data_IF_319737929266
#
_entry.id   IF_319737929266
#
_cell.length_a   1.000
_cell.length_b   1.000
_cell.length_c   1.000
_cell.angle_alpha   90.00
_cell.angle_beta   90.00
_cell.angle_gamma   90.00
#
_symmetry.space_group_name_H-M   'P 1'
#
loop_
_entity.id
_entity.type
_entity.pdbx_description
1 polymer ?
#
# COMPACT_ATOMS: atom_id res chain seq x y z
N UNK A 1 -12.80 21.95 -25.48
CA UNK A 1 -13.31 20.77 -25.46
C UNK A 1 -12.80 19.68 -24.65
N UNK A 2 -11.30 18.86 -24.36
CA UNK A 2 -11.05 18.23 -23.05
C UNK A 2 -11.07 18.96 -22.08
N UNK A 3 -10.64 20.06 -22.04
CA UNK A 3 -10.56 20.93 -20.34
C UNK A 3 -11.92 21.30 -19.92
N UNK A 4 -12.75 21.33 -20.88
CA UNK A 4 -14.11 21.31 -20.10
C UNK A 4 -14.49 19.49 -20.04
N UNK A 5 -14.80 19.18 -20.18
CA UNK A 5 -14.96 17.53 -19.64
C UNK A 5 -14.02 17.34 -18.48
N UNK A 6 -12.36 17.53 -18.04
CA UNK A 6 -11.87 17.79 -17.24
C UNK A 6 -12.73 18.06 -15.70
N UNK A 7 -13.08 19.53 -16.18
CA UNK A 7 -13.69 20.30 -14.99
C UNK A 7 -15.08 20.03 -14.54
N UNK A 8 -16.20 19.33 -15.63
CA UNK A 8 -17.05 18.63 -15.16
C UNK A 8 -16.71 17.69 -14.08
N UNK A 9 -15.89 16.89 -14.03
CA UNK A 9 -15.12 15.22 -13.29
C UNK A 9 -15.08 15.98 -11.70
N UNK A 10 -14.77 17.18 -11.76
CA UNK A 10 -14.03 17.81 -10.49
C UNK A 10 -14.99 18.49 -9.87
N UNK A 11 -16.64 18.58 -9.91
CA UNK A 11 -17.64 18.93 -9.56
C UNK A 11 -18.35 18.27 -8.86
N UNK A 12 -18.36 17.16 -9.08
CA UNK A 12 -18.93 16.18 -8.20
C UNK A 12 -19.39 16.43 -6.65
N UNK A 13 -19.88 16.92 -5.83
CA UNK A 13 -19.89 17.26 -4.37
C UNK A 13 -19.66 16.03 -3.90
N UNK A 14 -18.03 15.78 -3.31
CA UNK A 14 -17.96 14.13 -2.45
C UNK A 14 -19.02 14.72 -1.42
N UNK A 15 -19.87 13.77 -1.18
CA UNK A 15 -21.10 13.69 -0.11
C UNK A 15 -20.21 13.33 1.13
N UNK A 16 -19.67 14.17 2.31
CA UNK A 16 -19.41 13.95 3.00
C UNK A 16 -20.19 13.06 3.80
N UNK A 17 -20.00 11.92 4.13
CA UNK A 17 -20.43 10.36 5.03
C UNK A 17 -20.97 11.14 6.38
N UNK A 18 -22.19 11.56 6.31
CA UNK A 18 -22.40 11.93 7.86
C UNK A 18 -22.78 11.24 8.39
N UNK A 19 -21.24 11.30 9.34
CA UNK A 19 -21.20 10.65 10.28
C UNK A 19 -21.31 11.26 11.88
N UNK A 20 -22.07 11.05 12.83
CA UNK A 20 -21.79 11.36 14.20
C UNK A 20 -20.38 11.76 14.72
N UNK A 21 -20.62 12.99 15.29
CA UNK A 21 -19.44 13.44 16.01
C UNK A 21 -18.21 12.53 16.62
N UNK A 22 -18.38 11.37 17.03
CA UNK A 22 -18.09 10.37 17.78
C UNK A 22 -17.43 9.60 17.09
N UNK A 23 -17.98 9.11 16.45
CA UNK A 23 -17.65 7.92 15.12
C UNK A 23 -16.78 8.76 13.82
N UNK A 24 -17.41 10.01 13.83
CA UNK A 24 -15.96 11.17 12.52
C UNK A 24 -14.85 10.88 13.12
N UNK A 25 -14.60 10.83 14.90
CA UNK A 25 -12.98 10.90 15.65
C UNK A 25 -12.70 9.64 15.25
N UNK A 26 -13.48 8.90 15.77
CA UNK A 26 -12.52 7.80 16.30
C UNK A 26 -12.22 6.62 14.51
N UNK A 27 -13.04 7.11 13.31
CA UNK A 27 -12.53 6.63 12.03
C UNK A 27 -11.47 7.38 11.90
N UNK A 28 -11.52 8.54 12.37
CA UNK A 28 -10.00 9.86 12.05
C UNK A 28 -9.06 9.36 12.42
N UNK A 29 -8.84 9.12 13.73
CA UNK A 29 -7.84 8.27 14.98
C UNK A 29 -7.47 6.98 13.82
N UNK A 30 -8.74 6.55 13.71
CA UNK A 30 -7.85 4.99 12.54
C UNK A 30 -7.53 5.22 11.39
N UNK A 31 -7.62 6.21 10.67
CA UNK A 31 -6.77 6.91 9.90
C UNK A 31 -5.47 6.68 10.32
N UNK A 32 -5.20 7.23 10.89
CA UNK A 32 -4.11 8.44 11.60
C UNK A 32 -2.98 7.27 12.20
N UNK A 33 -3.83 5.87 12.62
CA UNK A 33 -3.29 4.95 13.21
C UNK A 33 -2.75 3.68 12.05
N UNK A 34 -3.75 3.88 10.78
CA UNK A 34 -3.19 3.31 9.56
C UNK A 34 -1.76 3.52 8.75
N UNK A 35 -2.03 4.88 8.83
CA UNK A 35 -0.90 5.74 8.24
C UNK A 35 0.37 5.63 8.48
N UNK A 36 0.68 5.48 10.35
CA UNK A 36 1.63 5.63 11.13
C UNK A 36 2.07 4.23 10.85
N UNK A 37 1.24 3.17 11.29
CA UNK A 37 1.57 1.75 10.76
C UNK A 37 2.36 1.35 9.51
N UNK A 38 1.66 1.86 8.52
CA UNK A 38 2.18 1.63 7.37
C UNK A 38 3.73 2.65 7.10
N UNK A 39 3.86 3.44 7.56
CA UNK A 39 5.43 3.82 7.77
C UNK A 39 6.20 3.23 8.82
N UNK A 40 6.12 2.93 9.92
CA UNK A 40 6.41 1.81 10.59
C UNK A 40 7.28 0.61 10.09
N UNK A 41 6.09 0.10 9.20
CA UNK A 41 6.11 -1.12 8.33
C UNK A 41 7.46 -0.90 7.17
N UNK A 42 7.67 0.31 6.72
CA UNK A 42 8.82 0.90 6.05
C UNK A 42 9.84 0.99 6.51
N UNK A 43 10.25 1.88 7.67
CA UNK A 43 11.41 2.42 7.64
C UNK A 43 11.53 1.57 9.24
N UNK A 44 11.11 1.20 10.15
CA UNK A 44 11.24 -0.13 11.13
C UNK A 44 11.74 -1.00 10.30
N UNK A 45 11.22 -1.57 9.52
CA UNK A 45 11.74 -2.58 9.09
C UNK A 45 12.91 -2.17 8.75
N UNK A 46 13.47 -1.79 7.63
CA UNK A 46 14.17 -1.34 7.32
C UNK A 46 16.03 -1.31 7.97
N UNK A 47 15.37 -0.59 9.27
CA UNK A 47 16.32 -0.50 10.59
C UNK A 47 16.67 -1.88 10.74
N UNK A 48 15.55 -2.69 10.78
CA UNK A 48 15.38 -3.94 11.67
C UNK A 48 16.49 -5.15 10.46
N UNK A 49 16.28 -5.03 8.94
CA UNK A 49 16.75 -5.59 8.24
C UNK A 49 17.95 -6.32 8.26
N UNK A 50 19.26 -5.80 8.65
CA UNK A 50 20.37 -6.96 9.28
C UNK A 50 20.43 -7.82 10.44
N UNK A 51 19.35 -7.38 11.49
CA UNK A 51 19.45 -7.84 13.14
C UNK A 51 18.82 -9.14 12.43
N UNK A 52 17.37 -9.08 11.58
CA UNK A 52 16.60 -10.09 11.21
C UNK A 52 17.14 -10.66 10.32
N UNK A 53 18.08 -10.64 9.62
CA UNK A 53 18.57 -11.36 8.52
C UNK A 53 20.33 -12.38 9.41
N UNK A 54 20.42 -11.21 10.51
CA UNK A 54 21.67 -12.22 10.86
C UNK A 54 21.13 -12.88 12.09
N UNK A 55 19.59 -13.12 12.34
CA UNK A 55 19.16 -13.72 13.42
C UNK A 55 18.94 -15.24 12.47
N UNK A 56 19.04 -15.59 11.50
CA UNK A 56 18.94 -16.97 10.61
C UNK A 56 19.67 -16.90 9.82
N UNK A 57 21.13 -16.15 9.81
CA UNK A 57 22.39 -16.47 9.23
C UNK A 57 21.86 -15.78 7.49
N UNK A 58 21.19 -15.25 7.30
CA UNK A 58 20.77 -14.70 5.62
C UNK A 58 21.65 -13.41 5.59
N UNK A 59 22.72 -12.62 5.96
CA UNK A 59 22.90 -11.55 5.53
C UNK A 59 23.59 -11.51 4.10
N UNK A 60 23.63 -12.60 3.28
CA UNK A 60 23.67 -12.18 1.90
C UNK A 60 22.16 -11.79 1.11
N UNK A 61 21.09 -11.66 1.68
CA UNK A 61 19.93 -11.45 1.18
C UNK A 61 19.46 -9.84 1.53
N UNK A 62 20.33 -9.65 2.19
CA UNK A 62 19.54 -7.76 2.60
C UNK A 62 18.96 -7.02 1.54
N UNK A 63 19.94 -7.18 0.28
CA UNK A 63 18.86 -6.63 -1.00
C UNK A 63 17.00 -7.01 -1.04
N UNK A 64 17.73 -8.53 -1.32
CA UNK A 64 16.24 -9.37 -2.14
C UNK A 64 15.15 -9.13 -0.93
N UNK A 65 15.52 -9.28 0.74
CA UNK A 65 14.65 -8.98 1.77
C UNK A 65 13.54 -7.59 1.50
N UNK A 66 14.70 -6.79 0.72
CA UNK A 66 14.24 -5.49 1.00
C UNK A 66 13.28 -5.61 -0.26
N UNK A 67 13.71 -5.70 -1.37
CA UNK A 67 13.26 -5.70 -2.67
C UNK A 67 11.36 -6.15 -3.11
N UNK A 68 11.55 -7.69 -2.01
CA UNK A 68 10.24 -8.28 -1.34
C UNK A 68 8.86 -7.13 -1.20
N UNK A 69 9.46 -5.93 0.08
CA UNK A 69 8.56 -5.54 0.25
C UNK A 69 7.91 -4.58 -0.41
N UNK A 70 8.45 -3.72 -0.99
CA UNK A 70 8.66 -2.48 -2.05
C UNK A 70 8.17 -3.19 -3.29
N UNK A 71 8.52 -4.38 -3.68
CA UNK A 71 7.34 -4.97 -5.02
C UNK A 71 5.78 -4.75 -4.65
N UNK A 72 5.45 -5.94 -3.33
CA UNK A 72 4.39 -6.27 -3.22
C UNK A 72 3.71 -4.43 -2.67
N UNK A 73 4.27 -3.71 -2.26
CA UNK A 73 3.40 -2.22 -2.29
C UNK A 73 3.10 -1.79 -3.51
N UNK A 74 3.95 -1.96 -4.59
CA UNK A 74 4.20 -1.09 -5.47
C UNK A 74 3.16 -1.36 -6.53
N UNK A 75 3.27 -2.89 -6.56
CA UNK A 75 2.31 -3.87 -7.44
C UNK A 75 0.55 -3.36 -7.03
N UNK A 76 0.58 -3.64 -5.66
CA UNK A 76 -0.41 -4.00 -4.95
C UNK A 76 -1.30 -2.01 -4.61
N UNK A 77 -0.72 -1.07 -4.69
CA UNK A 77 -1.34 0.01 -4.79
C UNK A 77 -2.20 0.51 -5.35
N UNK A 78 -2.08 0.67 -6.84
CA UNK A 78 -3.05 1.28 -8.12
C UNK A 78 -3.98 0.14 -7.82
N UNK A 79 -4.08 -1.19 -7.85
CA UNK A 79 -4.63 -2.15 -7.65
C UNK A 79 -5.90 -2.09 -6.51
N UNK A 80 -4.97 -1.41 -5.49
CA UNK A 80 -5.87 -1.12 -3.82
C UNK A 80 -6.87 -0.37 -4.31
N UNK A 81 -6.75 0.94 -5.18
CA UNK A 81 -7.61 1.28 -4.91
C UNK A 81 -8.59 1.42 -5.55
N UNK A 82 -8.64 0.84 -6.32
CA UNK A 82 -9.74 0.05 -7.47
C UNK A 82 -10.38 -1.19 -6.93
N UNK A 83 -9.87 -1.97 -6.10
CA UNK A 83 -10.41 -3.04 -5.55
C UNK A 83 -11.54 -2.33 -4.01
N UNK A 84 -11.19 -0.96 -3.60
CA UNK A 84 -11.71 -0.28 -2.72
C UNK A 84 -13.35 0.30 -3.47
N UNK A 85 -12.93 0.74 -4.69
CA UNK A 85 -14.38 1.13 -5.49
C UNK A 85 -15.61 -0.25 -5.01
N UNK A 86 -14.85 -1.41 -5.62
CA UNK A 86 -15.58 -2.75 -5.86
C UNK A 86 -16.15 -2.97 -4.59
N UNK A 87 -15.64 -3.64 -3.10
CA UNK A 87 -15.68 -4.13 -1.84
C UNK A 87 -16.01 -2.90 -1.14
N UNK A 88 -15.55 -1.76 -1.30
CA UNK A 88 -16.47 -0.72 -0.52
C UNK A 88 -14.88 0.32 0.32
N UNK A 89 -15.02 0.99 0.83
CA UNK A 89 -14.26 1.65 1.39
C UNK A 89 -13.76 0.90 2.99
N UNK A 90 -14.72 0.73 3.31
CA UNK A 90 -13.69 -0.01 4.96
C UNK A 90 -13.68 -1.28 4.33
N UNK A 91 -14.45 -1.92 4.03
CA UNK A 91 -13.77 -3.56 3.73
C UNK A 91 -12.16 -3.57 2.90
N UNK A 92 -11.62 -3.21 2.20
CA UNK A 92 -10.38 -2.49 1.59
C UNK A 92 -9.03 -2.25 2.66
N UNK A 93 -9.88 -1.71 3.65
CA UNK A 93 -8.63 -1.31 5.30
C UNK A 93 -8.71 -2.30 5.79
N UNK A 94 -10.11 -2.89 6.36
CA UNK A 94 -10.33 -3.84 7.08
C UNK A 94 -9.61 -6.02 6.97
N UNK A 95 -9.91 -5.98 5.45
CA UNK A 95 -9.48 -7.49 4.98
C UNK A 95 -7.92 -7.43 5.20
N UNK A 96 -7.03 -6.34 4.06
CA UNK A 96 -5.88 -6.51 4.40
C UNK A 96 -5.64 -6.23 5.41
N UNK A 97 -5.90 -5.31 6.01
CA UNK A 97 -5.56 -4.77 7.42
C UNK A 97 -5.24 -5.82 8.43
N UNK A 98 -6.34 -6.94 8.67
CA UNK A 98 -6.09 -7.99 9.27
C UNK A 98 -5.29 -8.75 9.17
N UNK A 99 -4.94 -9.36 7.53
CA UNK A 99 -3.86 -9.98 6.84
C UNK A 99 -2.77 -9.45 7.05
N UNK A 100 -2.28 -8.04 6.83
CA UNK A 100 -1.10 -7.68 7.13
C UNK A 100 -0.81 -7.98 8.79
N UNK A 101 -1.70 -7.56 10.06
CA UNK A 101 -1.40 -7.87 10.99
C UNK A 101 -1.07 -9.17 11.71
N UNK A 102 -1.89 -10.10 11.10
CA UNK A 102 -1.63 -11.89 11.24
C UNK A 102 -0.07 -12.28 10.50
N UNK A 103 0.19 -11.56 9.22
CA UNK A 103 1.36 -12.09 8.78
C UNK A 103 2.42 -10.72 9.63
N UNK A 104 2.03 -9.96 9.75
CA UNK A 104 3.02 -9.29 10.80
C UNK A 104 3.73 -9.79 12.56
N UNK A 105 2.21 -10.60 12.71
CA UNK A 105 2.67 -11.00 14.11
C UNK A 105 3.47 -12.70 13.72
N UNK A 106 2.79 -13.45 12.65
CA UNK A 106 3.61 -14.36 12.24
C UNK A 106 5.43 -14.29 11.79
N UNK A 107 5.23 -13.05 11.14
CA UNK A 107 7.24 -12.98 10.74
C UNK A 107 7.76 -12.97 12.76
N UNK A 108 7.03 -12.27 13.16
CA UNK A 108 7.97 -12.46 14.62
C UNK A 108 8.44 -13.87 15.27
N UNK A 109 7.83 -14.79 14.57
CA UNK A 109 7.96 -16.11 15.43
C UNK A 109 8.66 -17.06 14.60
N UNK A 110 9.24 -16.70 13.25
CA UNK A 110 9.43 -17.20 11.86
C UNK A 110 11.11 -17.08 12.28
N UNK A 111 11.89 -17.96 11.90
CA UNK A 111 13.45 -18.52 12.29
C UNK A 111 14.13 -19.17 10.75
N UNK A 112 13.27 -18.82 10.05
CA UNK A 112 13.96 -19.50 8.18
C UNK A 112 13.77 -18.58 7.61
N UNK A 113 14.50 -18.75 6.57
CA UNK A 113 14.84 -17.54 5.80
C UNK A 113 13.38 -17.89 4.35
N UNK A 114 13.31 -18.32 4.10
CA UNK A 114 12.27 -18.94 3.17
C UNK A 114 10.84 -18.36 3.39
N UNK A 115 10.22 -18.22 4.73
CA UNK A 115 9.01 -18.20 5.30
C UNK A 115 9.00 -16.23 5.44
N UNK A 116 10.41 -16.06 6.10
CA UNK A 116 10.29 -14.83 6.20
C UNK A 116 9.98 -14.13 5.12
N UNK A 117 10.50 -14.24 4.08
CA UNK A 117 10.35 -13.41 2.72
C UNK A 117 9.48 -13.82 1.66
N UNK A 118 8.58 -14.79 2.16
CA UNK A 118 6.96 -14.74 1.94
C UNK A 118 6.25 -13.78 2.56
N UNK A 119 6.45 -13.45 3.80
CA UNK A 119 5.28 -13.19 5.08
C UNK A 119 5.79 -11.63 4.87
N UNK A 120 6.98 -11.16 4.33
CA UNK A 120 7.75 -10.16 4.10
C UNK A 120 7.15 -9.25 2.53
N UNK A 121 6.99 -10.32 1.42
CA UNK A 121 5.90 -10.23 0.63
C UNK A 121 4.52 -9.78 0.36
N UNK A 122 4.23 -10.46 1.28
CA UNK A 122 2.18 -10.87 1.69
C UNK A 122 2.23 -9.37 2.41
N UNK A 123 3.26 -8.57 3.49
CA UNK A 123 2.77 -7.79 4.21
C UNK A 123 3.09 -6.51 3.52
N UNK A 124 3.87 -6.54 1.81
CA UNK A 124 3.80 -5.56 1.28
C UNK A 124 2.41 -5.60 0.18
N UNK A 125 2.12 -6.73 -0.52
CA UNK A 125 0.72 -6.83 -0.86
C UNK A 125 -0.12 -6.18 -0.21
N UNK A 126 -0.15 -6.37 1.19
CA UNK A 126 -1.97 -5.96 1.97
C UNK A 126 -1.56 -4.88 2.49
N UNK A 127 -0.46 -4.14 2.84
CA UNK A 127 -0.49 -2.77 2.63
C UNK A 127 -0.53 -1.96 1.72
N UNK A 128 0.08 -2.17 0.03
CA UNK A 128 -0.35 -1.59 -0.83
C UNK A 128 -1.83 -1.81 -1.17
N UNK A 129 -2.26 -3.03 -1.20
CA UNK A 129 -3.84 -2.64 -1.55
C UNK A 129 -4.48 -1.68 -0.04
N UNK A 130 -3.80 -0.82 0.94
CA UNK A 130 -4.93 -0.20 2.17
C UNK A 130 -4.86 1.29 2.02
N UNK A 131 -3.10 0.93 1.50
CA UNK A 131 -2.19 2.44 1.95
C UNK A 131 -3.44 3.68 1.13
N UNK A 132 -3.90 3.78 0.10
CA UNK A 132 -4.47 4.83 -0.34
C UNK A 132 -5.81 5.45 0.28
N UNK A 133 -6.33 4.00 1.21
CA UNK A 133 -7.86 3.87 1.63
C UNK A 133 -7.85 5.27 2.77
N UNK A 134 -6.81 5.32 3.98
CA UNK A 134 -7.22 6.53 4.59
C UNK A 134 -7.35 7.53 4.32
N UNK A 135 -6.46 7.92 3.41
CA UNK A 135 -6.48 9.31 2.53
C UNK A 135 -8.40 9.58 1.60
N UNK A 136 -8.92 8.82 1.34
CA UNK A 136 -9.58 8.58 0.54
C UNK A 136 -10.81 8.58 1.69
N UNK A 137 -10.66 8.09 2.74
CA UNK A 137 -11.84 8.14 3.67
C UNK A 137 -11.79 9.53 4.40
N UNK A 138 -10.47 9.84 4.80
CA UNK A 138 -10.18 10.95 5.43
C UNK A 138 -11.16 12.41 4.63
N UNK A 139 -11.19 11.97 3.07
CA UNK A 139 -11.91 13.15 2.26
C UNK A 139 -13.12 12.95 2.16
N UNK A 140 -13.85 11.78 2.64
CA UNK A 140 -15.34 11.76 2.42
C UNK A 140 -15.87 11.35 3.97
N UNK A 141 -14.95 11.94 4.89
CA UNK A 141 -15.90 11.71 6.15
C UNK A 141 -15.90 13.14 6.89
N UNK A 142 -14.44 14.34 5.97
CA UNK A 142 -14.54 15.88 6.39
C UNK A 142 -15.25 16.63 5.54
N UNK A 143 -15.71 17.48 5.95
CA UNK A 143 -16.41 18.80 5.76
C UNK A 143 -14.88 19.51 4.46
N UNK A 144 -15.18 19.64 3.37
CA UNK A 144 -14.11 20.14 2.65
C UNK A 144 -13.63 21.06 2.77
N UNK A 145 -13.43 22.15 3.73
CA UNK A 145 -12.43 22.84 4.93
C UNK A 145 -11.49 22.28 5.79
N UNK A 146 -12.05 21.18 6.34
CA UNK A 146 -11.54 20.82 7.26
C UNK A 146 -10.57 19.30 6.41
N UNK A 147 -10.62 19.20 5.27
CA UNK A 147 -9.65 17.90 4.65
C UNK A 147 -7.76 18.64 4.53
N UNK A 148 -7.60 19.41 4.10
CA UNK A 148 -6.28 20.01 4.23
C UNK A 148 -6.13 19.45 5.53
N UNK A 149 -6.54 19.72 6.86
CA UNK A 149 -6.25 19.17 8.12
C UNK A 149 -5.84 18.14 8.25
N UNK A 150 -6.86 17.17 8.11
CA UNK A 150 -7.40 15.52 7.93
C UNK A 150 -5.96 15.32 7.63
N UNK A 151 -5.50 15.89 5.82
CA UNK A 151 -4.56 15.29 5.05
C UNK A 151 -3.20 15.51 5.80
N UNK A 152 -3.23 16.72 6.67
CA UNK A 152 -2.01 17.03 7.38
C UNK A 152 -1.51 16.38 8.48
N UNK A 153 -2.90 15.87 9.05
CA UNK A 153 -2.34 14.41 10.95
C UNK A 153 -2.19 13.36 10.11
N UNK A 154 -2.51 13.48 8.59
CA UNK A 154 -1.87 11.63 8.11
C UNK A 154 -0.44 11.95 7.85
N UNK A 155 -0.25 12.69 7.50
CA UNK A 155 1.48 13.14 6.72
C UNK A 155 2.00 13.40 8.29
N UNK A 156 1.98 13.95 9.23
CA UNK A 156 2.45 13.81 10.25
C UNK A 156 2.60 12.20 11.04
N UNK A 157 1.60 11.62 10.98
CA UNK A 157 1.33 10.33 11.36
C UNK A 157 2.46 9.56 10.42
N UNK A 158 2.49 9.71 9.25
CA UNK A 158 3.89 9.06 8.17
C UNK A 158 5.13 9.45 9.26
N UNK A 159 5.29 10.59 9.57
CA UNK A 159 6.65 11.20 9.86
C UNK A 159 6.87 10.51 11.44
N UNK A 160 5.86 10.81 12.15
CA UNK A 160 6.10 9.86 13.37
C UNK A 160 6.36 8.92 13.65
N UNK A 161 5.31 7.79 12.59
CA UNK A 161 5.82 6.24 13.11
C UNK A 161 7.07 6.20 11.87
N UNK A 162 7.12 6.43 11.13
CA UNK A 162 8.18 6.47 10.10
C UNK A 162 9.89 6.47 11.27
N UNK A 163 10.21 7.97 11.52
CA UNK A 163 11.48 8.16 12.20
C UNK A 163 11.04 7.83 13.73
N UNK A 164 10.07 8.32 14.45
CA UNK A 164 9.98 7.74 15.42
C UNK A 164 9.70 6.40 15.91
N UNK A 165 9.32 5.56 15.05
CA UNK A 165 9.39 3.97 14.95
C UNK A 165 10.69 3.47 15.31
N UNK A 166 11.12 3.67 13.74
CA UNK A 166 12.96 3.54 13.69
C UNK A 166 13.95 3.74 14.99
N UNK A 167 13.42 5.21 15.53
CA UNK A 167 15.06 5.17 16.42
C UNK A 167 13.84 4.27 17.96
N UNK A 168 13.16 4.19 18.21
CA UNK A 168 12.52 3.32 19.08
C UNK A 168 12.90 1.86 19.00
N UNK A 169 12.63 1.10 17.50
CA UNK A 169 13.10 0.03 17.04
C UNK A 169 14.50 -0.60 17.78
N UNK A 170 15.81 0.49 17.17
CA UNK A 170 16.82 0.60 17.15
C UNK A 170 17.30 -0.18 18.64
N UNK A 171 16.77 1.11 19.50
CA UNK A 171 16.80 1.11 20.93
C UNK A 171 16.25 -0.21 21.61
N UNK A 172 15.01 -0.63 20.82
CA UNK A 172 14.95 -2.48 21.37
C UNK A 172 15.57 -3.51 20.83
N UNK A 173 16.31 -3.26 19.72
CA UNK A 173 17.30 -4.04 19.12
C UNK A 173 18.45 -3.93 20.39
N UNK A 174 18.77 -3.25 20.42
CA UNK A 174 20.35 -3.29 21.15
C UNK A 174 19.95 -3.69 22.64
N UNK A 175 18.55 -3.40 23.21
CA UNK A 175 18.01 -3.73 24.42
C UNK A 175 17.83 -5.59 24.41
N UNK A 176 18.19 -6.22 23.40
CA UNK A 176 17.86 -7.49 22.86
C UNK A 176 16.82 -8.03 22.55
N UNK A 177 15.56 -6.74 22.55
CA UNK A 177 14.34 -7.22 22.38
C UNK A 177 13.54 -7.18 20.68
N UNK A 178 14.87 -7.58 20.03
CA UNK A 178 14.15 -7.91 18.03
C UNK A 178 12.71 -8.26 18.04
N UNK A 179 12.16 -8.94 18.96
CA UNK A 179 11.01 -9.66 18.07
C UNK A 179 9.66 -8.85 18.76
N UNK A 180 9.52 -7.58 19.79
CA UNK A 180 9.11 -6.66 20.52
C UNK A 180 9.45 -5.18 19.05
N UNK A 181 9.93 -5.17 18.54
CA UNK A 181 10.48 -4.63 17.64
C UNK A 181 10.22 -4.54 16.52
N UNK A 182 9.64 -6.00 16.14
CA UNK A 182 9.09 -6.12 14.87
C UNK A 182 7.36 -5.79 14.82
N UNK A 183 6.95 -6.47 16.27
CA UNK A 183 5.78 -6.74 16.81
C UNK A 183 5.32 -5.18 16.59
N UNK A 184 6.27 -3.84 17.03
CA UNK A 184 5.10 -2.50 17.22
C UNK A 184 4.53 -2.36 16.20
N UNK A 185 4.86 -2.19 15.05
CA UNK A 185 4.07 -1.50 13.70
C UNK A 185 2.99 -2.50 13.75
N UNK A 186 1.97 -3.54 14.13
CA UNK A 186 1.06 -4.48 14.23
C UNK A 186 0.33 -3.77 15.32
N UNK A 187 0.78 -2.96 16.61
CA UNK A 187 0.06 -2.39 17.52
C UNK A 187 -1.16 -1.21 16.66
N UNK A 188 -0.26 -0.37 16.09
CA UNK A 188 -1.29 0.62 15.37
C UNK A 188 -2.35 0.22 14.32
N UNK A 189 -1.56 -0.83 13.22
CA UNK A 189 -2.34 -1.42 12.48
C UNK A 189 -3.69 -2.20 13.21
N UNK A 190 -3.60 -3.02 13.90
CA UNK A 190 -4.97 -3.16 14.78
C UNK A 190 -6.11 -2.56 15.22
N UNK A 191 -5.39 -1.22 15.91
CA UNK A 191 -5.74 -0.42 16.48
C UNK A 191 -6.80 0.94 15.22
N UNK A 192 -6.09 0.62 14.21
CA UNK A 192 -6.67 1.44 13.09
C UNK A 192 -8.04 0.57 12.44
N UNK A 193 -7.60 -0.47 12.17
CA UNK A 193 -8.15 -1.67 11.38
C UNK A 193 -9.72 -1.79 12.29
N UNK A 194 -9.83 -1.75 13.57
CA UNK A 194 -11.09 -2.08 14.72
C UNK A 194 -11.84 -0.39 14.68
N UNK A 195 -11.22 0.26 14.63
CA UNK A 195 -11.66 1.93 14.85
C UNK A 195 -12.01 1.97 13.56
N UNK A 196 -11.62 1.78 12.48
CA UNK A 196 -12.15 1.96 10.97
C UNK A 196 -13.24 0.74 10.89
N UNK A 197 -13.04 -0.34 11.20
CA UNK A 197 -14.37 -1.31 10.78
C UNK A 197 -15.55 -1.50 11.96
N UNK A 198 -15.04 -0.89 12.90
CA UNK A 198 -16.23 -0.62 14.21
C UNK A 198 -17.29 0.44 13.45
N UNK A 199 -16.46 1.56 13.58
CA UNK A 199 -17.43 3.01 13.17
C UNK A 199 -17.30 3.53 11.57
N UNK A 200 -17.13 3.01 10.43
CA UNK A 200 -17.26 3.61 9.44
C UNK A 200 -18.50 2.32 8.22
N UNK A 201 -18.93 2.94 8.08
CA UNK A 201 -20.38 2.43 6.98
C UNK A 201 -19.63 1.76 5.82
N UNK A 202 -19.56 0.56 5.31
CA UNK A 202 -18.70 0.16 3.69
C UNK A 202 -19.38 1.09 2.94
N UNK A 203 -18.85 2.20 2.38
CA UNK A 203 -19.86 2.62 0.95
C UNK A 203 -18.78 1.82 -0.03
N UNK A 204 -19.66 1.74 -0.97
CA UNK A 204 -19.38 1.17 -1.98
C UNK A 204 -19.61 2.52 -3.56
N UNK A 205 -18.91 2.45 -4.23
CA UNK A 205 -19.28 3.50 -5.16
C UNK A 205 -20.52 3.07 -6.27
N UNK A 206 -21.09 3.88 -6.28
CA UNK A 206 -22.37 3.84 -7.18
C UNK A 206 -21.99 3.68 -8.83
N UNK A 207 -22.48 2.41 -9.28
CA UNK A 207 -22.58 2.51 -10.81
C UNK A 207 -21.53 0.94 -11.25
N UNK A 208 -21.71 0.74 -12.58
CA UNK A 208 -21.01 -0.41 -12.95
C UNK A 208 -19.16 -0.48 -13.17
N UNK A 209 -18.48 -0.56 -12.18
CA UNK A 209 -16.99 -0.34 -11.45
C UNK A 209 -16.78 -1.30 -12.63
N UNK A 210 -16.71 -1.57 -13.73
CA UNK A 210 -15.85 -2.59 -14.57
C UNK A 210 -14.12 -2.64 -14.64
N UNK A 211 -13.66 -4.00 -14.17
CA UNK A 211 -12.42 -4.31 -13.81
C UNK A 211 -12.10 -4.66 -15.12
N UNK A 212 -10.61 -3.85 -15.52
CA UNK A 212 -10.29 -4.09 -16.90
C UNK A 212 -8.99 -5.02 -16.19
N UNK A 213 -9.51 -6.57 -16.25
CA UNK A 213 -8.25 -7.78 -15.73
C UNK A 213 -7.08 -7.71 -16.68
N UNK A 214 -7.47 -7.88 -18.05
CA UNK A 214 -6.03 -6.95 -18.83
C UNK A 214 -5.55 -6.14 -18.53
N UNK A 215 -5.86 -5.14 -18.40
CA UNK A 215 -4.82 -3.70 -18.20
C UNK A 215 -4.28 -3.90 -16.57
N UNK A 216 -5.05 -4.95 -15.89
CA UNK A 216 -4.14 -5.02 -14.14
C UNK A 216 -3.40 -5.60 -14.72
N UNK A 217 -3.40 -6.95 -15.53
CA UNK A 217 -1.79 -7.63 -15.56
C UNK A 217 -0.87 -7.39 -16.03
N UNK A 218 -1.18 -6.47 -17.54
CA UNK A 218 -0.36 -5.43 -17.83
C UNK A 218 0.91 -4.65 -16.96
N UNK A 219 -0.16 -3.69 -16.06
CA UNK A 219 0.27 -3.04 -15.12
C UNK A 219 1.33 -3.70 -14.67
N UNK A 220 0.60 -5.03 -13.67
CA UNK A 220 1.22 -5.72 -12.45
C UNK A 220 2.70 -6.33 -13.58
N UNK A 221 3.07 -6.69 -14.76
CA UNK A 221 3.95 -6.96 -15.56
C UNK A 221 4.91 -6.02 -15.76
N UNK A 222 4.67 -4.57 -15.85
CA UNK A 222 5.27 -3.59 -16.28
C UNK A 222 5.50 -3.69 -15.17
N UNK A 223 4.98 -3.28 -14.02
CA UNK A 223 5.78 -2.66 -12.64
C UNK A 223 6.76 -3.67 -12.10
N UNK A 224 6.38 -5.34 -12.13
CA UNK A 224 6.90 -5.96 -11.63
C UNK A 224 8.40 -6.09 -12.80
N UNK A 225 8.02 -6.24 -13.72
CA UNK A 225 9.98 -6.42 -14.90
C UNK A 225 10.42 -5.39 -14.62
N UNK A 226 10.22 -4.05 -14.46
CA UNK A 226 10.73 -2.76 -14.03
C UNK A 226 11.24 -2.52 -12.90
N UNK A 227 10.77 -3.09 -11.63
CA UNK A 227 11.45 -3.05 -10.34
C UNK A 227 12.21 -4.17 -10.05
N UNK A 228 12.07 -5.50 -10.46
CA UNK A 228 12.74 -6.60 -10.77
C UNK A 228 14.45 -6.34 -11.19
N UNK A 229 13.90 -5.64 -12.55
CA UNK A 229 15.32 -5.48 -13.58
C UNK A 229 16.25 -4.27 -13.07
N UNK A 230 15.40 -3.16 -11.95
CA UNK A 230 16.00 -2.20 -11.11
C UNK A 230 16.78 -2.84 -10.01
N UNK A 231 16.19 -3.43 -9.45
CA UNK A 231 16.77 -4.02 -8.15
C UNK A 231 17.98 -5.31 -8.43
N UNK A 232 17.68 -6.07 -9.62
CA UNK A 232 18.64 -7.23 -9.41
C UNK A 232 19.85 -6.77 -10.75
N UNK A 233 20.20 -5.50 -11.34
CA UNK A 233 20.96 -4.92 -12.35
C UNK A 233 21.66 -4.34 -11.38
N UNK A 234 22.06 -4.28 -10.26
CA UNK A 234 23.06 -4.08 -9.36
C UNK A 234 24.06 -5.15 -8.82
N UNK A 235 23.16 -6.66 -8.94
CA UNK A 235 23.43 -7.40 -8.32
C UNK A 235 24.39 -8.70 -9.76
N UNK A 236 23.79 -8.94 -10.47
CA UNK A 236 23.20 -9.77 -11.79
C UNK A 236 24.66 -8.72 -12.77
N UNK A 237 24.74 -8.12 -13.04
CA UNK A 237 24.93 -7.03 -13.79
C UNK A 237 23.86 -6.22 -15.20
N UNK A 238 24.03 -5.13 -14.71
CA UNK A 238 22.83 -4.49 -16.08
C UNK A 238 23.05 -4.69 -17.82
N UNK A 239 24.17 -5.81 -17.89
CA UNK A 239 24.52 -6.23 -19.47
C UNK A 239 23.91 -7.36 -19.17
N UNK A 240 22.82 -7.89 -18.35
CA UNK A 240 22.39 -9.81 -18.43
C UNK A 240 21.56 -9.72 -19.51
N UNK A 241 20.97 -10.64 -19.95
CA UNK A 241 19.77 -10.57 -20.87
C UNK A 241 19.01 -10.77 -20.04
N UNK A 242 19.02 -11.52 -18.72
CA UNK A 242 17.45 -11.17 -18.07
C UNK A 242 16.85 -9.86 -17.51
N UNK A 243 17.99 -9.16 -17.47
CA UNK A 243 17.57 -7.67 -16.67
C UNK A 243 17.33 -6.87 -18.11
N UNK A 244 17.68 -7.05 -19.03
CA UNK A 244 17.43 -6.28 -20.30
C UNK A 244 16.12 -6.28 -20.52
N UNK A 245 15.75 -7.89 -20.56
CA UNK A 245 14.44 -8.28 -20.96
C UNK A 245 13.11 -8.02 -19.89
N UNK A 246 13.81 -7.88 -18.83
CA UNK A 246 12.70 -7.46 -18.05
C UNK A 246 12.20 -6.33 -17.95
N UNK A 247 13.13 -5.08 -18.23
CA UNK A 247 13.05 -3.35 -18.84
C UNK A 247 12.32 -3.49 -19.90
N UNK A 248 12.82 -4.42 -21.01
CA UNK A 248 12.09 -4.16 -22.24
C UNK A 248 10.53 -4.47 -22.25
N UNK A 249 10.30 -5.62 -21.75
CA UNK A 249 8.95 -6.59 -20.75
C UNK A 249 8.27 -5.20 -20.26
N UNK A 250 9.02 -4.83 -19.08
CA UNK A 250 8.31 -3.78 -18.55
C UNK A 250 7.66 -2.88 -19.14
N UNK A 251 8.39 -1.86 -20.16
CA UNK A 251 8.45 -1.17 -20.41
C UNK A 251 7.57 -1.26 -22.13
N UNK A 252 7.33 -2.29 -22.26
CA UNK A 252 6.25 -2.74 -23.42
C UNK A 252 4.98 -2.60 -22.88
N UNK A 253 5.12 -3.38 -21.93
CA UNK A 253 3.65 -3.44 -20.79
C UNK A 253 3.12 -2.16 -20.29
N UNK A 254 4.04 -1.50 -20.11
CA UNK A 254 3.73 0.46 -19.46
C UNK A 254 3.12 1.00 -20.79
N UNK A 255 3.70 0.85 -21.66
CA UNK A 255 3.26 1.37 -23.45
C UNK A 255 2.01 0.72 -23.86
N UNK A 256 1.55 -0.47 -23.62
CA UNK A 256 0.24 -1.29 -23.69
C UNK A 256 -0.58 -0.45 -22.90
N UNK A 257 -0.70 -0.67 -21.87
CA UNK A 257 -1.59 -0.02 -20.49
C UNK A 257 -1.54 1.27 -20.78
N UNK A 258 -0.51 2.33 -21.37
CA UNK A 258 -0.61 3.80 -21.83
C UNK A 258 -1.39 4.03 -23.24
N UNK A 259 -0.90 3.27 -24.32
CA UNK A 259 -2.09 3.20 -25.05
C UNK A 259 -3.29 3.17 -24.95
N UNK A 260 -3.94 1.85 -24.69
CA UNK A 260 -5.17 1.66 -23.90
C UNK A 260 -5.78 2.18 -23.08
N UNK A 261 -5.32 3.01 -22.36
CA UNK A 261 -5.56 4.36 -21.39
C UNK A 261 -5.71 5.45 -22.09
N UNK A 262 -5.21 5.94 -23.46
CA UNK A 262 -5.66 6.90 -24.42
C UNK A 262 -6.38 6.85 -25.44
N UNK A 263 -6.52 5.59 -25.75
CA UNK A 263 -6.72 5.15 -27.63
C UNK A 263 -8.34 4.38 -27.16
N UNK A 264 -8.19 3.62 -25.80
CA UNK A 264 -9.50 2.05 -25.78
C UNK A 264 -10.53 2.98 -25.74
N UNK A 265 -11.75 2.63 -26.29
CA UNK A 265 -12.91 2.62 -26.25
C UNK A 265 -13.35 1.01 -26.42
N UNK A 266 -14.24 0.51 -25.30
CA UNK A 266 -14.76 -0.78 -25.36
C UNK A 266 -16.07 -0.63 -26.58
N UNK A 267 -16.29 -1.77 -26.89
CA UNK A 267 -17.14 -1.85 -27.56
C UNK A 267 -17.90 -1.12 -27.63
N UNK A 268 -18.70 -1.32 -26.86
CA UNK A 268 -19.98 -0.24 -26.14
C UNK A 268 -19.77 1.19 -26.21
N UNK A 269 -18.61 1.61 -26.63
CA UNK A 269 -18.36 2.99 -26.95
C UNK A 269 -17.94 3.64 -25.90
N UNK A 270 -17.83 3.37 -24.27
CA UNK A 270 -17.10 3.43 -22.89
C UNK A 270 -15.73 3.57 -23.22
N UNK A 271 -14.98 4.68 -22.71
CA UNK A 271 -13.63 4.82 -22.74
C UNK A 271 -13.23 3.69 -21.54
N UNK A 272 -12.15 3.06 -22.33
CA UNK A 272 -11.08 2.49 -20.84
C UNK A 272 -11.25 3.12 -19.47
N UNK A 273 -11.13 3.09 -18.43
CA UNK A 273 -11.14 3.71 -16.88
C UNK A 273 -9.80 2.44 -16.44
N UNK A 274 -8.97 2.75 -16.97
CA UNK A 274 -7.34 2.35 -15.82
C UNK A 274 -7.11 2.94 -14.73
N UNK A 275 -7.39 3.72 -14.51
CA UNK A 275 -7.39 5.01 -13.38
C UNK A 275 -8.65 5.65 -12.83
#
# INVERSE_FOLDING_TARGET
>A
VIIMANEQQQTQPQVAIPLPKGKKNAVQIGCICMMLSVAMYGLVFATLTSPILESVNAMGYVSLFSIFAGMGVSIMTPIGGKLGDLIGRRNIVVIPGIICAVCGIAFAFVRSLVPLMILRLLIGFTQGAFTAAPYIIAGLINERKDVPKAMGMLATAIAVGGFGGSIIAGILTDMGLLKVAILMPAVPLILGVVLIGLNMPNVKREGKVSIDIPGIIALVVALAGILLALNFGSSIGWGNPAIIAGFVIGIVALVVVGAVAVGGTKPDGTPFAIF
#
